data_IF_320290640247
#
_entry.id   IF_320290640247
#
_cell.length_a   1.000
_cell.length_b   1.000
_cell.length_c   1.000
_cell.angle_alpha   90.00
_cell.angle_beta   90.00
_cell.angle_gamma   90.00
#
_symmetry.space_group_name_H-M   'P 1'
#
loop_
_entity.id
_entity.type
_entity.pdbx_description
1 polymer ?
#
# COMPACT_ATOMS: atom_id res chain seq x y z
N UNK A 1 -33.64 40.48 7.58
CA UNK A 1 -33.55 39.05 7.44
C UNK A 1 -34.22 38.42 5.94
N UNK A 2 -32.98 38.28 4.93
CA UNK A 2 -33.51 37.89 3.64
C UNK A 2 -33.24 36.46 4.15
N UNK A 3 -34.14 35.91 3.96
CA UNK A 3 -33.94 34.07 3.62
C UNK A 3 -34.39 34.03 2.86
N UNK A 4 -33.15 33.59 1.78
CA UNK A 4 -33.55 32.34 0.76
C UNK A 4 -32.57 31.18 0.81
N UNK A 5 -33.10 30.24 0.20
CA UNK A 5 -32.22 28.60 -0.09
C UNK A 5 -30.99 29.51 -1.01
N UNK A 6 -29.42 29.16 -0.67
CA UNK A 6 -29.02 29.60 -1.79
C UNK A 6 -29.21 27.93 -3.15
N UNK A 7 -29.08 28.35 -3.97
CA UNK A 7 -28.91 27.63 -5.17
C UNK A 7 -27.64 27.83 -5.71
N UNK A 8 -27.47 27.08 -6.74
CA UNK A 8 -25.87 26.69 -7.45
C UNK A 8 -25.25 25.96 -6.69
N UNK A 9 -24.04 25.84 -7.28
CA UNK A 9 -22.85 24.80 -6.89
C UNK A 9 -21.84 24.90 -6.25
N UNK A 10 -21.61 23.69 -4.76
CA UNK A 10 -20.39 23.30 -4.43
C UNK A 10 -19.62 22.17 -5.18
N UNK A 11 -17.79 23.07 -5.31
CA UNK A 11 -17.07 22.41 -6.01
C UNK A 11 -16.05 21.99 -4.93
N UNK A 12 -15.75 20.79 -4.70
CA UNK A 12 -14.95 20.18 -3.93
C UNK A 12 -13.82 19.75 -4.27
N UNK A 13 -12.23 20.54 -4.04
CA UNK A 13 -11.14 19.95 -4.01
C UNK A 13 -10.09 19.25 -3.04
N UNK A 14 -9.26 18.51 -3.13
CA UNK A 14 -8.25 18.09 -2.60
C UNK A 14 -6.96 18.60 -2.77
N UNK A 15 -6.54 19.66 -1.91
CA UNK A 15 -5.86 21.12 -1.96
C UNK A 15 -6.26 21.75 -3.75
N UNK A 16 -5.71 21.64 -4.97
CA UNK A 16 -5.95 21.81 -6.61
C UNK A 16 -6.74 21.03 -7.24
N UNK A 17 -6.87 19.37 -6.48
CA UNK A 17 -7.19 18.52 -7.38
C UNK A 17 -8.65 18.35 -7.07
N UNK A 18 -9.85 18.58 -8.49
CA UNK A 18 -11.45 18.61 -8.24
C UNK A 18 -11.60 17.10 -7.67
N UNK A 19 -12.20 16.98 -6.67
CA UNK A 19 -13.00 15.83 -6.53
C UNK A 19 -14.52 16.05 -6.86
N UNK A 20 -15.28 16.79 -7.41
CA UNK A 20 -16.70 16.62 -7.74
C UNK A 20 -16.84 18.29 -7.80
N UNK A 21 -18.33 18.19 -8.79
CA UNK A 21 -19.18 19.17 -8.53
C UNK A 21 -20.36 19.26 -8.01
N UNK A 22 -20.72 19.57 -7.17
CA UNK A 22 -22.23 18.87 -6.67
C UNK A 22 -23.30 20.26 -6.66
N UNK A 23 -24.41 20.52 -7.34
CA UNK A 23 -25.35 21.07 -7.09
C UNK A 23 -26.21 20.98 -5.38
N UNK A 24 -26.06 22.17 -5.29
CA UNK A 24 -27.13 22.28 -3.62
C UNK A 24 -28.56 21.37 -3.82
N UNK A 25 -28.81 20.58 -3.05
CA UNK A 25 -30.17 20.20 -2.60
C UNK A 25 -30.61 20.53 -1.23
N UNK A 26 -31.31 21.80 -1.01
CA UNK A 26 -31.36 22.65 0.01
C UNK A 26 -30.34 23.00 -0.07
N UNK A 27 -29.63 23.63 1.27
CA UNK A 27 -28.25 23.97 1.81
C UNK A 27 -27.16 23.20 1.44
N UNK A 28 -27.28 22.17 1.42
CA UNK A 28 -26.48 20.92 1.10
C UNK A 28 -26.05 20.59 0.13
N UNK A 29 -24.42 20.33 0.18
CA UNK A 29 -24.06 19.36 -1.07
C UNK A 29 -22.77 18.64 -0.16
N UNK A 30 -22.85 17.09 -0.95
CA UNK A 30 -21.92 16.29 -0.78
C UNK A 30 -21.53 15.34 -1.93
N UNK A 31 -19.97 15.40 -1.36
CA UNK A 31 -19.27 14.14 -2.44
C UNK A 31 -19.07 13.27 -1.85
N UNK A 32 -18.77 12.11 -2.22
CA UNK A 32 -18.31 11.19 -2.23
C UNK A 32 -16.62 10.07 -2.73
N UNK A 33 -15.82 10.25 -2.22
CA UNK A 33 -14.62 10.07 -2.39
C UNK A 33 -13.51 8.53 -2.33
N UNK A 34 -13.26 7.90 -2.80
CA UNK A 34 -12.34 6.75 -2.41
C UNK A 34 -11.05 6.56 -3.13
N UNK A 35 -10.50 7.78 -3.51
CA UNK A 35 -8.98 7.66 -4.35
C UNK A 35 -8.51 8.78 -3.64
N UNK A 36 -8.63 8.81 -1.76
CA UNK A 36 -7.31 9.58 -0.90
C UNK A 36 -6.63 8.57 -1.01
N UNK A 37 -5.34 8.58 -1.04
CA UNK A 37 -4.23 7.78 -0.79
C UNK A 37 -4.00 8.19 0.62
N UNK A 38 -3.25 7.51 1.51
CA UNK A 38 -3.18 7.83 2.99
C UNK A 38 -2.27 9.18 3.12
N UNK A 39 -2.58 9.78 3.56
CA UNK A 39 -1.88 11.31 3.44
C UNK A 39 -2.38 12.51 4.47
N UNK A 40 -2.29 13.45 4.75
CA UNK A 40 -2.68 14.47 5.33
C UNK A 40 -3.78 15.30 4.01
N UNK A 41 -4.63 15.59 3.80
CA UNK A 41 -5.08 15.87 2.59
C UNK A 41 -6.17 17.48 2.88
N UNK A 42 -5.92 18.26 2.62
CA UNK A 42 -6.38 19.95 2.86
C UNK A 42 -7.74 20.11 1.54
N UNK A 43 -9.11 19.50 2.23
CA UNK A 43 -10.46 18.85 1.59
C UNK A 43 -10.81 20.77 1.33
N UNK A 44 -11.12 21.46 0.66
CA UNK A 44 -11.58 22.57 0.06
C UNK A 44 -12.92 22.26 -0.30
N UNK A 45 -14.34 23.13 0.24
CA UNK A 45 -15.56 23.16 -0.47
C UNK A 45 -15.99 24.69 -0.79
N UNK A 46 -16.19 24.66 -2.51
CA UNK A 46 -16.06 25.90 -3.21
C UNK A 46 -17.60 26.09 -3.54
N UNK A 47 -18.23 27.55 -3.24
CA UNK A 47 -19.32 27.47 -3.02
C UNK A 47 -19.24 28.27 -4.56
N UNK A 48 -19.90 28.57 -5.66
CA UNK A 48 -19.88 29.44 -6.28
C UNK A 48 -20.43 30.62 -6.70
N UNK A 49 -21.75 30.96 -5.49
CA UNK A 49 -22.43 31.74 -5.41
C UNK A 49 -23.57 31.90 -6.65
N UNK A 50 -24.81 32.72 -6.12
CA UNK A 50 -25.61 32.42 -7.50
C UNK A 50 -26.09 34.09 -7.38
N UNK A 51 -27.44 34.70 -7.88
CA UNK A 51 -28.09 35.81 -8.24
C UNK A 51 -28.17 36.43 -7.05
N UNK A 52 -28.42 35.80 -5.67
CA UNK A 52 -28.62 36.21 -4.35
C UNK A 52 -27.41 36.01 -3.11
N UNK A 53 -26.34 35.25 -3.32
CA UNK A 53 -25.48 34.87 -2.74
C UNK A 53 -23.93 35.24 -3.25
N UNK A 54 -23.04 35.57 -2.21
CA UNK A 54 -21.88 35.56 -3.31
C UNK A 54 -21.16 33.86 -2.50
N UNK A 55 -20.25 33.95 -3.81
CA UNK A 55 -19.28 32.62 -3.38
C UNK A 55 -18.74 32.80 -2.37
N UNK A 56 -18.58 31.83 -1.61
CA UNK A 56 -17.24 30.89 -0.40
C UNK A 56 -17.01 30.07 -0.64
N UNK A 57 -16.61 29.76 0.64
CA UNK A 57 -15.41 28.46 0.41
C UNK A 57 -14.83 28.51 2.05
N UNK A 58 -14.71 27.45 2.45
CA UNK A 58 -14.22 26.54 3.47
C UNK A 58 -13.02 24.86 3.22
N UNK A 59 -12.36 25.22 4.03
CA UNK A 59 -11.73 23.84 4.45
C UNK A 59 -11.28 23.02 5.61
N UNK A 60 -11.39 22.11 5.55
CA UNK A 60 -10.80 20.82 6.72
C UNK A 60 -9.58 20.09 6.01
N UNK A 61 -8.92 19.73 7.42
CA UNK A 61 -7.81 18.69 7.03
C UNK A 61 -8.58 17.14 7.33
N UNK A 62 -8.85 16.19 6.24
CA UNK A 62 -8.59 15.04 6.48
C UNK A 62 -7.63 14.22 6.45
N UNK A 63 -7.36 13.34 7.06
CA UNK A 63 -6.04 12.66 7.48
C UNK A 63 -5.99 10.79 6.85
N UNK A 64 -6.00 10.26 6.08
CA UNK A 64 -5.43 8.94 5.72
C UNK A 64 -4.65 8.10 6.28
N UNK A 65 -4.47 7.55 6.88
CA UNK A 65 -3.66 6.50 7.15
C UNK A 65 -2.96 5.30 6.70
N UNK A 66 -2.06 4.89 6.47
CA UNK A 66 -1.70 3.39 5.84
C UNK A 66 -2.35 2.43 6.47
N UNK A 67 -2.47 1.44 5.86
CA UNK A 67 -2.83 -0.04 6.28
C UNK A 67 -1.46 -0.66 6.35
N UNK A 68 -2.01 -1.69 7.25
CA UNK A 68 -1.21 -2.60 7.50
C UNK A 68 -1.19 -3.83 6.32
N UNK A 69 -0.44 -4.30 5.65
CA UNK A 69 -0.94 -5.80 4.70
C UNK A 69 -0.40 -6.69 5.48
N UNK A 70 -0.29 -7.87 4.83
CA UNK A 70 0.16 -8.98 5.70
C UNK A 70 1.44 -9.74 4.57
N UNK A 71 2.93 -10.12 5.05
CA UNK A 71 3.54 -10.78 4.67
C UNK A 71 3.79 -11.84 4.08
N UNK A 72 3.62 -13.30 3.76
CA UNK A 72 3.90 -14.23 3.53
C UNK A 72 5.25 -15.14 3.12
N UNK A 73 5.38 -15.87 3.39
CA UNK A 73 6.70 -16.56 3.01
C UNK A 73 6.43 -17.81 2.38
N UNK A 74 7.15 -18.47 1.51
CA UNK A 74 7.17 -19.64 1.15
C UNK A 74 8.56 -19.90 0.65
N UNK A 75 9.16 -21.32 0.89
CA UNK A 75 10.07 -21.88 -0.14
C UNK A 75 9.75 -22.98 -1.08
N UNK A 76 9.96 -23.03 -2.02
CA UNK A 76 9.97 -24.19 -3.34
C UNK A 76 10.33 -25.41 -2.79
N UNK A 77 11.24 -25.57 -1.65
CA UNK A 77 11.77 -27.13 -0.90
C UNK A 77 12.65 -27.03 0.46
N UNK A 78 11.98 -27.96 0.99
CA UNK A 78 12.15 -27.68 2.47
C UNK A 78 12.09 -28.90 2.86
N UNK A 79 13.03 -29.86 3.34
CA UNK A 79 14.80 -29.64 3.60
C UNK A 79 15.07 -29.71 1.92
N UNK A 80 15.83 -28.70 1.29
CA UNK A 80 16.36 -28.96 0.14
C UNK A 80 17.64 -29.90 0.30
N UNK A 81 19.04 -30.53 -0.53
CA UNK A 81 20.40 -30.54 -0.38
C UNK A 81 21.16 -29.81 -1.00
N UNK A 82 22.34 -29.73 -0.51
CA UNK A 82 23.31 -28.53 -1.03
C UNK A 82 23.05 -28.48 -2.55
N UNK A 83 23.42 -27.29 -2.69
CA UNK A 83 23.93 -27.11 -4.06
C UNK A 83 22.47 -27.12 -5.05
N UNK A 84 21.36 -27.25 -4.46
CA UNK A 84 20.05 -27.43 -4.60
C UNK A 84 19.32 -25.87 -5.06
N UNK A 85 19.30 -25.67 -6.19
CA UNK A 85 18.26 -23.93 -6.49
C UNK A 85 16.63 -23.75 -5.34
N UNK A 86 16.81 -23.15 -4.49
CA UNK A 86 16.21 -23.04 -3.65
C UNK A 86 15.31 -21.68 -4.07
N UNK A 87 13.91 -21.78 -4.92
CA UNK A 87 13.46 -20.04 -4.87
C UNK A 87 12.30 -20.05 -3.53
N UNK A 88 12.31 -18.77 -3.06
CA UNK A 88 11.87 -18.16 -1.99
C UNK A 88 10.51 -17.20 -2.91
N UNK A 89 9.59 -17.22 -1.99
CA UNK A 89 8.55 -16.88 -2.61
C UNK A 89 7.68 -15.70 -1.56
N UNK A 90 7.95 -14.47 -1.47
CA UNK A 90 7.05 -13.50 -0.52
C UNK A 90 6.20 -12.83 -1.20
N UNK A 91 4.69 -13.25 -0.42
CA UNK A 91 2.95 -12.41 -1.02
C UNK A 91 2.93 -11.57 -0.40
N UNK A 92 2.78 -10.49 -0.52
CA UNK A 92 2.10 -9.08 0.30
C UNK A 92 0.89 -9.04 0.15
N UNK A 93 -0.17 -8.84 0.83
CA UNK A 93 -1.38 -9.53 0.70
C UNK A 93 -2.11 -8.00 1.48
N UNK A 94 -3.18 -7.72 0.90
CA UNK A 94 -3.85 -6.66 1.64
C UNK A 94 -5.30 -6.61 1.12
N UNK A 95 -6.66 -6.67 2.04
CA UNK A 95 -7.76 -6.74 1.31
C UNK A 95 -8.54 -4.88 0.90
N UNK A 96 -7.22 -4.01 1.11
CA UNK A 96 -7.85 -2.46 0.71
C UNK A 96 -6.57 -2.02 -0.90
N UNK A 97 -6.18 -3.14 -1.05
CA UNK A 97 -5.83 -2.82 -2.37
C UNK A 97 -4.22 -3.53 -2.65
N UNK A 98 -3.56 -3.51 -3.78
CA UNK A 98 -2.54 -4.30 -4.13
C UNK A 98 -1.36 -3.18 -3.49
N UNK A 99 -0.70 -4.23 -2.59
CA UNK A 99 0.52 -2.95 -2.35
C UNK A 99 1.78 -3.06 -3.49
N UNK A 100 2.25 -2.00 -3.53
CA UNK A 100 3.49 -2.09 -4.13
C UNK A 100 5.14 -1.84 -3.54
N UNK A 101 5.87 -1.69 -4.60
CA UNK A 101 7.41 -1.48 -4.22
C UNK A 101 8.19 -2.87 -3.98
N UNK A 102 9.20 -3.14 -3.02
CA UNK A 102 9.89 -4.14 -2.93
C UNK A 102 9.94 -4.86 -2.16
N UNK A 103 10.00 -6.03 -2.08
CA UNK A 103 10.48 -7.23 -0.96
C UNK A 103 12.32 -7.61 -1.13
N UNK A 104 12.76 -7.21 0.08
CA UNK A 104 14.19 -7.84 0.31
C UNK A 104 14.50 -9.04 1.35
N UNK A 105 14.95 -9.74 0.46
CA UNK A 105 15.42 -11.00 0.89
C UNK A 105 16.43 -11.04 2.27
N UNK A 106 16.75 -12.20 3.12
CA UNK A 106 17.75 -12.23 4.21
C UNK A 106 18.04 -13.91 4.44
N UNK A 107 19.09 -14.09 4.33
CA UNK A 107 19.50 -15.58 5.28
C UNK A 107 20.04 -14.91 6.57
N UNK A 108 19.78 -14.42 7.21
CA UNK A 108 20.16 -13.82 8.81
C UNK A 108 20.22 -12.81 8.60
N UNK A 109 21.22 -12.46 8.34
CA UNK A 109 21.82 -10.85 8.00
C UNK A 109 22.47 -10.85 6.40
N UNK A 110 22.96 -11.75 6.10
CA UNK A 110 22.88 -11.89 4.52
C UNK A 110 22.07 -11.17 3.38
N UNK A 111 21.90 -10.26 2.71
CA UNK A 111 20.71 -10.35 1.79
C UNK A 111 20.98 -11.05 0.91
N UNK A 112 20.19 -11.92 0.29
CA UNK A 112 20.18 -12.67 -0.93
C UNK A 112 19.45 -11.77 -1.82
N UNK A 113 18.75 -10.90 -1.83
CA UNK A 113 18.06 -9.78 -3.23
C UNK A 113 16.83 -9.17 -2.48
N UNK A 114 17.30 -7.67 -3.20
CA UNK A 114 16.09 -6.81 -3.13
C UNK A 114 15.09 -6.91 -4.39
N UNK A 115 13.85 -7.35 -4.82
CA UNK A 115 13.06 -8.18 -5.51
C UNK A 115 11.93 -7.04 -5.98
N UNK A 116 11.19 -6.48 -6.99
CA UNK A 116 10.19 -5.39 -6.69
C UNK A 116 9.00 -6.67 -6.88
N UNK A 117 7.83 -5.98 -6.47
CA UNK A 117 6.48 -6.57 -6.41
C UNK A 117 5.85 -7.07 -7.60
N UNK A 118 5.54 -7.55 -8.32
CA UNK A 118 5.23 -7.80 -9.73
C UNK A 118 3.71 -8.54 -9.48
N UNK A 119 2.33 -7.89 -9.30
CA UNK A 119 1.24 -7.86 -8.61
C UNK A 119 1.71 -7.42 -7.23
N UNK A 120 1.56 -8.88 -6.62
CA UNK A 120 1.48 -8.84 -5.01
C UNK A 120 2.52 -9.88 -4.59
N UNK A 121 3.35 -10.71 -5.41
CA UNK A 121 4.39 -10.96 -5.22
C UNK A 121 5.77 -10.72 -5.53
N UNK A 122 6.54 -11.10 -5.06
CA UNK A 122 8.12 -11.21 -5.30
C UNK A 122 9.15 -12.62 -5.03
N UNK A 123 9.95 -12.33 -5.62
CA UNK A 123 10.62 -14.03 -5.64
C UNK A 123 12.04 -13.75 -5.83
N UNK A 124 12.67 -14.93 -5.16
CA UNK A 124 14.48 -14.50 -4.97
C UNK A 124 14.71 -16.26 -5.31
N UNK A 125 15.86 -17.16 -6.01
CA UNK A 125 16.23 -17.65 -5.79
C UNK A 125 17.74 -17.92 -5.58
N UNK A 126 17.83 -19.41 -4.44
CA UNK A 126 19.63 -19.29 -4.16
C UNK A 126 20.04 -20.45 -3.90
N UNK A 127 21.12 -21.42 -5.07
CA UNK A 127 21.54 -22.75 -5.15
C UNK A 127 22.83 -22.68 -3.85
N UNK A 128 23.01 -21.41 -3.22
CA UNK A 128 24.47 -21.12 -2.49
C UNK A 128 24.62 -21.59 -0.81
N UNK A 129 23.47 -22.21 -0.39
CA UNK A 129 22.81 -22.35 0.83
C UNK A 129 23.67 -23.28 1.04
N UNK A 130 24.64 -22.84 2.69
CA UNK A 130 25.34 -24.12 3.13
C UNK A 130 24.38 -25.06 3.97
N UNK A 131 25.12 -26.55 4.30
CA UNK A 131 23.92 -27.30 4.90
C UNK A 131 24.22 -26.70 6.34
N UNK A 132 22.91 -26.51 6.19
CA UNK A 132 22.45 -25.90 8.17
C UNK A 132 20.87 -25.55 7.82
N UNK A 133 20.40 -25.13 9.11
CA UNK A 133 19.18 -24.50 9.37
C UNK A 133 19.37 -23.33 9.07
N UNK A 134 19.14 -22.37 8.52
CA UNK A 134 18.75 -20.85 7.94
C UNK A 134 17.11 -20.39 7.85
N UNK A 135 17.49 -18.89 8.66
CA UNK A 135 16.08 -18.16 8.71
C UNK A 135 16.12 -17.36 7.75
N UNK A 136 15.44 -17.45 7.04
CA UNK A 136 15.27 -17.19 5.52
C UNK A 136 13.90 -15.72 6.24
N UNK A 137 14.16 -14.76 5.96
CA UNK A 137 13.25 -13.36 6.13
C UNK A 137 13.20 -12.81 4.75
N UNK A 138 11.72 -12.30 4.82
CA UNK A 138 11.52 -11.16 3.72
C UNK A 138 10.96 -10.48 4.41
N UNK A 139 11.70 -8.94 3.89
CA UNK A 139 10.97 -7.81 4.45
C UNK A 139 10.28 -6.66 3.23
N UNK A 140 9.14 -6.51 3.39
CA UNK A 140 8.31 -5.68 2.54
C UNK A 140 8.85 -4.63 3.04
N UNK A 141 9.77 -3.31 2.27
CA UNK A 141 9.76 -1.70 2.84
C UNK A 141 8.43 -1.08 3.11
N UNK A 142 7.22 -1.54 3.00
CA UNK A 142 6.18 -0.60 2.65
C UNK A 142 6.05 0.20 1.43
N UNK A 143 5.09 0.98 1.37
CA UNK A 143 4.61 2.19 0.23
C UNK A 143 3.99 3.59 0.70
N UNK A 144 3.43 4.06 -0.48
CA UNK A 144 2.52 5.30 0.23
C UNK A 144 1.45 5.04 1.17
N UNK A 145 0.83 4.00 0.75
CA UNK A 145 -0.56 3.64 1.00
C UNK A 145 -0.26 2.36 2.67
N UNK A 146 0.68 1.45 2.05
CA UNK A 146 0.57 0.07 2.98
C UNK A 146 2.28 0.54 3.64
N UNK A 147 2.07 -0.17 5.19
CA UNK A 147 3.36 0.10 5.79
C UNK A 147 4.15 -1.19 5.78
N UNK A 148 5.37 -1.21 6.15
CA UNK A 148 6.34 -2.03 6.16
C UNK A 148 5.73 -3.40 6.73
N UNK A 149 6.09 -4.56 6.53
CA UNK A 149 5.92 -5.57 7.07
C UNK A 149 6.88 -6.95 6.96
N UNK A 150 6.96 -7.87 7.62
CA UNK A 150 8.01 -9.18 7.11
C UNK A 150 7.47 -10.29 8.09
N UNK A 151 7.89 -11.67 6.95
CA UNK A 151 7.65 -12.82 7.14
C UNK A 151 8.83 -13.63 7.19
N UNK A 152 9.35 -14.58 8.10
CA UNK A 152 9.75 -15.35 8.10
C UNK A 152 9.99 -17.06 7.95
N UNK A 153 10.66 -17.60 7.17
CA UNK A 153 10.74 -19.74 7.04
C UNK A 153 12.20 -19.94 7.46
N UNK A 154 11.67 -21.41 7.91
CA UNK A 154 13.29 -21.88 8.52
C UNK A 154 13.35 -22.95 7.39
N UNK A 155 14.68 -22.63 6.27
CA UNK A 155 14.88 -23.47 5.85
C UNK A 155 15.99 -24.68 5.95
N UNK A 156 16.28 -25.87 5.89
CA UNK A 156 16.96 -26.80 6.01
C UNK A 156 17.59 -27.18 4.93
N UNK A 157 18.63 -27.28 4.87
CA UNK A 157 19.67 -27.56 3.77
C UNK A 157 20.25 -28.87 4.49
N UNK A 158 20.01 -29.98 3.72
CA UNK A 158 20.86 -31.48 3.86
C UNK A 158 22.11 -31.72 3.29
N UNK A 159 23.19 -32.36 3.73
CA UNK A 159 24.80 -32.80 2.98
C UNK A 159 24.36 -33.51 2.23
N UNK A 160 25.08 -32.86 0.91
CA UNK A 160 24.90 -33.63 -0.26
C UNK A 160 26.20 -35.42 -0.06
N UNK A 161 25.56 -36.33 -0.40
CA UNK A 161 26.41 -37.32 -0.64
C UNK A 161 27.66 -37.06 -1.52
N UNK A 162 28.63 -37.73 -1.17
CA UNK A 162 30.04 -37.72 -2.14
C UNK A 162 29.36 -38.47 -3.23
N UNK A 163 30.01 -37.72 -4.54
CA UNK A 163 29.97 -38.21 -5.98
C UNK A 163 30.95 -39.55 -6.43
#
# INVERSE_FOLDING_TARGET
NAGGTPTGSVTFFDGVTPLGNVSLTGDSAQVSSASLSSASHTIKAVYSGDSNFKSDSTTITQVVGQTSPTVTLASSVNPSTFGQNVTFKAKVDNASGTPTGSVTFYDGATSLGNVSLVGDSAQVSSASLSSASHTIKAVYSGDSNFKSDSATVTQVVNQAAPA
#
